data_IF_921181809956
#
_entry.id   IF_921181809956
#
_cell.length_a   1.000
_cell.length_b   1.000
_cell.length_c   1.000
_cell.angle_alpha   90.00
_cell.angle_beta   90.00
_cell.angle_gamma   90.00
#
_symmetry.space_group_name_H-M   'P 1'
#
loop_
_entity.id
_entity.type
_entity.pdbx_description
1 polymer ?
#
# COMPACT_ATOMS: atom_id res chain seq x y z
N UNK A 1 18.35 -7.05 2.66
CA UNK A 1 18.41 -8.30 2.31
C UNK A 1 17.29 -8.81 1.11
N UNK A 2 18.13 -9.74 0.75
CA UNK A 2 17.39 -10.34 -0.65
C UNK A 2 17.37 -12.07 0.06
N UNK A 3 16.43 -12.81 -0.77
CA UNK A 3 17.01 -14.39 -0.75
C UNK A 3 17.46 -14.57 -2.59
N UNK A 4 18.40 -15.31 -2.76
CA UNK A 4 18.94 -15.87 -3.99
C UNK A 4 18.95 -17.33 -3.61
N UNK A 5 18.31 -18.16 -4.05
CA UNK A 5 18.29 -19.38 -4.35
C UNK A 5 18.29 -20.68 -3.72
N UNK A 6 17.88 -19.55 -2.38
CA UNK A 6 17.39 -20.40 -0.84
C UNK A 6 18.40 -19.50 -0.16
N UNK A 7 19.00 -18.55 -0.44
CA UNK A 7 20.46 -18.05 0.53
C UNK A 7 19.74 -16.46 1.03
N UNK A 8 19.80 -16.34 2.12
CA UNK A 8 19.60 -14.91 2.75
C UNK A 8 21.20 -14.32 2.47
N UNK A 9 21.17 -12.80 1.82
CA UNK A 9 21.72 -12.25 1.73
C UNK A 9 21.66 -10.73 2.42
N UNK A 10 22.64 -10.18 2.72
CA UNK A 10 22.36 -8.59 3.55
C UNK A 10 22.95 -7.64 2.63
N UNK A 11 22.43 -6.77 2.08
CA UNK A 11 22.73 -5.61 1.86
C UNK A 11 23.16 -4.39 2.78
N UNK A 12 24.98 -4.38 2.54
CA UNK A 12 25.10 -4.06 3.66
C UNK A 12 25.43 -2.37 3.71
N UNK A 13 26.92 -1.72 4.22
CA UNK A 13 27.48 -1.02 4.30
C UNK A 13 27.33 -0.07 2.73
N UNK A 14 27.26 0.98 2.49
CA UNK A 14 28.05 1.63 1.64
C UNK A 14 29.67 1.99 1.34
N UNK A 15 30.11 1.46 0.23
CA UNK A 15 31.34 1.10 -0.20
C UNK A 15 31.81 2.66 -0.85
N UNK A 16 31.10 3.30 -1.53
CA UNK A 16 31.04 4.19 -2.42
C UNK A 16 29.75 5.04 -3.73
N UNK A 17 29.72 6.20 -3.80
CA UNK A 17 28.71 6.92 -4.01
C UNK A 17 29.08 7.66 -4.81
N UNK A 18 28.17 8.05 -6.06
CA UNK A 18 28.55 9.15 -6.90
C UNK A 18 27.13 9.73 -7.18
N UNK A 19 27.24 10.97 -7.47
CA UNK A 19 26.19 11.95 -7.69
C UNK A 19 26.03 11.90 -9.12
N UNK A 20 25.13 11.36 -9.52
CA UNK A 20 23.93 11.91 -11.09
C UNK A 20 23.12 12.61 -11.31
N UNK A 21 22.49 13.09 -12.39
CA UNK A 21 21.69 14.05 -12.47
C UNK A 21 20.38 13.46 -11.39
N UNK A 22 20.03 11.83 -11.81
CA UNK A 22 19.48 11.06 -11.66
C UNK A 22 19.04 11.11 -9.58
N UNK A 23 19.93 11.72 -9.14
CA UNK A 23 20.27 11.15 -7.59
C UNK A 23 21.52 11.10 -7.52
N UNK A 24 21.51 9.79 -6.33
CA UNK A 24 22.85 9.53 -5.91
C UNK A 24 22.80 8.25 -5.90
N UNK A 25 23.49 7.46 -6.67
CA UNK A 25 24.11 6.18 -6.77
C UNK A 25 24.93 5.72 -6.02
N UNK A 26 24.66 4.19 -4.86
CA UNK A 26 25.69 3.65 -3.85
C UNK A 26 25.55 2.48 -4.63
N UNK A 27 26.82 2.01 -4.31
CA UNK A 27 27.41 0.71 -4.18
C UNK A 27 27.38 0.25 -2.96
N UNK A 28 26.80 -0.82 -2.67
CA UNK A 28 27.02 -1.19 -1.07
C UNK A 28 27.39 -2.73 -0.96
N UNK A 29 27.36 -3.19 -0.29
CA UNK A 29 28.03 -4.51 0.29
C UNK A 29 26.82 -5.48 0.11
N UNK A 30 27.23 -6.95 -0.45
CA UNK A 30 25.77 -7.96 -0.54
C UNK A 30 26.33 -9.04 -0.56
N UNK A 31 27.10 -9.72 1.04
CA UNK A 31 27.28 -10.66 1.45
C UNK A 31 28.13 -11.27 0.65
N UNK A 32 29.26 -12.11 0.93
CA UNK A 32 29.94 -13.33 0.18
C UNK A 32 30.89 -12.49 -0.97
N UNK A 33 31.53 -11.47 -0.56
CA UNK A 33 32.35 -10.16 -1.39
C UNK A 33 31.76 -9.83 -2.48
N UNK A 34 30.25 -9.84 -2.81
CA UNK A 34 29.34 -9.11 -3.74
C UNK A 34 28.96 -7.79 -3.45
N UNK A 35 28.26 -7.48 -4.32
CA UNK A 35 28.08 -5.99 -4.20
C UNK A 35 26.48 -5.71 -4.56
N UNK A 36 26.17 -4.53 -4.59
CA UNK A 36 24.67 -4.34 -5.87
C UNK A 36 25.14 -2.67 -5.62
N UNK A 37 24.38 -2.64 -6.59
CA UNK A 37 24.25 -0.73 -7.12
C UNK A 37 22.92 -0.58 -6.76
N UNK A 38 22.60 0.08 -5.97
CA UNK A 38 20.90 1.12 -5.93
C UNK A 38 21.38 2.57 -6.05
N UNK A 39 19.85 3.42 -6.31
CA UNK A 39 20.07 4.71 -6.37
C UNK A 39 19.39 5.26 -5.60
N UNK A 40 19.50 6.60 -4.91
CA UNK A 40 18.42 7.23 -3.81
C UNK A 40 17.89 8.53 -4.94
N UNK A 41 16.81 8.79 -4.71
CA UNK A 41 16.20 9.63 -5.83
C UNK A 41 15.29 10.42 -4.96
N UNK A 42 14.94 11.66 -5.68
CA UNK A 42 14.48 12.60 -4.79
C UNK A 42 12.80 13.14 -5.28
N UNK A 43 12.24 12.22 -5.83
CA UNK A 43 11.04 13.05 -6.38
C UNK A 43 10.44 14.30 -6.01
N UNK A 44 10.05 14.23 -4.66
CA UNK A 44 9.82 15.69 -4.24
C UNK A 44 10.67 15.89 -2.75
N UNK A 45 10.39 17.69 -2.20
CA UNK A 45 10.72 17.87 -1.42
C UNK A 45 10.10 16.93 -0.45
N UNK A 46 10.80 16.18 0.67
CA UNK A 46 10.59 15.25 1.67
C UNK A 46 10.27 13.93 1.16
N UNK A 47 10.43 12.97 -0.32
CA UNK A 47 10.15 12.24 -0.70
C UNK A 47 11.72 11.44 -0.91
N UNK A 48 12.16 10.47 -0.56
CA UNK A 48 13.66 9.56 -1.17
C UNK A 48 12.95 8.33 -1.64
N UNK A 49 13.42 8.05 -2.71
CA UNK A 49 13.04 6.87 -3.35
C UNK A 49 14.41 6.30 -3.00
N UNK A 50 14.77 4.75 -2.85
CA UNK A 50 15.45 4.18 -2.52
C UNK A 50 14.96 2.38 -3.63
N UNK A 51 16.20 2.25 -4.71
CA UNK A 51 15.85 1.77 -5.71
C UNK A 51 16.98 0.78 -5.59
N UNK A 52 16.97 -0.35 -5.63
CA UNK A 52 18.16 -1.34 -6.63
C UNK A 52 17.93 -1.83 -7.63
N UNK A 53 19.09 -1.14 -8.21
CA UNK A 53 19.63 -0.86 -9.59
C UNK A 53 19.86 -1.82 -10.58
N UNK A 54 21.07 -2.33 -10.01
CA UNK A 54 21.47 -3.62 -10.46
C UNK A 54 22.02 -4.65 -9.17
N UNK A 55 21.79 -6.27 -9.51
CA UNK A 55 21.69 -7.11 -7.98
C UNK A 55 23.15 -7.62 -8.31
N UNK A 56 24.26 -7.42 -10.18
CA UNK A 56 25.56 -7.80 -10.24
C UNK A 56 25.62 -9.12 -10.05
N UNK A 57 24.42 -10.15 -10.60
CA UNK A 57 23.97 -10.88 -10.71
C UNK A 57 22.89 -11.86 -11.10
N UNK A 58 22.15 -12.46 -10.58
CA UNK A 58 20.89 -13.47 -10.93
C UNK A 58 20.35 -12.55 -9.78
N UNK A 59 19.13 -12.27 -10.34
CA UNK A 59 17.74 -11.46 -9.35
C UNK A 59 17.58 -12.35 -8.25
N UNK A 60 16.75 -11.36 -7.08
CA UNK A 60 16.34 -12.40 -5.84
C UNK A 60 14.67 -12.70 -6.08
N UNK A 61 15.07 -14.41 -5.87
CA UNK A 61 13.35 -14.40 -5.51
C UNK A 61 12.54 -13.56 -4.44
N UNK A 62 12.96 -13.24 -3.33
CA UNK A 62 12.38 -12.33 -2.78
C UNK A 62 13.47 -10.77 -2.23
N UNK A 63 12.90 -9.60 -1.80
CA UNK A 63 13.57 -8.86 -0.79
C UNK A 63 13.26 -8.50 0.31
N UNK A 64 13.70 -7.93 1.23
CA UNK A 64 12.83 -7.54 2.48
C UNK A 64 13.86 -6.03 2.82
N UNK A 65 13.22 -5.51 4.06
CA UNK A 65 14.07 -4.61 4.49
C UNK A 65 13.37 -4.14 5.80
N UNK A 66 14.09 -3.84 6.85
CA UNK A 66 13.55 -3.97 7.85
C UNK A 66 14.26 -2.74 8.95
N UNK A 67 13.69 -2.11 10.02
CA UNK A 67 14.04 -0.64 10.52
C UNK A 67 13.69 -1.10 11.91
N UNK A 68 14.35 0.01 13.26
CA UNK A 68 14.20 -0.09 14.42
C UNK A 68 12.96 0.66 14.88
N UNK A 69 12.16 0.05 15.30
CA UNK A 69 10.88 0.48 16.02
C UNK A 69 10.62 0.05 17.54
N UNK A 70 10.81 1.47 18.29
CA UNK A 70 10.55 1.10 19.61
C UNK A 70 9.15 1.39 20.30
N UNK A 71 9.05 0.44 21.03
CA UNK A 71 7.69 0.06 22.10
C UNK A 71 5.97 1.04 22.05
N UNK A 72 6.74 2.00 21.68
CA UNK A 72 5.57 3.16 21.42
C UNK A 72 5.47 3.62 20.17
N UNK A 73 6.00 2.70 18.97
CA UNK A 73 5.94 3.17 17.58
C UNK A 73 4.11 2.73 17.07
N UNK A 74 3.47 3.45 16.86
CA UNK A 74 2.33 2.96 16.53
C UNK A 74 2.40 2.81 14.40
N UNK A 75 1.38 1.78 14.01
CA UNK A 75 1.53 2.15 12.65
C UNK A 75 0.07 1.96 11.85
N UNK A 76 -0.14 2.64 11.05
CA UNK A 76 -1.62 3.01 10.72
C UNK A 76 -1.60 2.70 8.64
N UNK A 77 -2.50 2.39 7.87
CA UNK A 77 -2.71 2.19 6.54
C UNK A 77 -2.77 1.05 6.09
N UNK A 78 -1.60 0.74 5.33
CA UNK A 78 -1.96 -0.62 4.85
C UNK A 78 -3.38 -1.15 3.97
N UNK A 79 -4.25 -0.15 3.42
CA UNK A 79 -5.24 -0.27 2.41
C UNK A 79 -6.37 -0.35 3.52
N UNK A 80 -7.67 -1.35 2.96
CA UNK A 80 -9.00 -1.33 3.78
C UNK A 80 -8.51 -2.66 4.84
N UNK A 81 -7.76 -2.47 5.87
CA UNK A 81 -7.81 -4.04 6.80
C UNK A 81 -9.11 -3.21 7.98
N UNK A 82 -9.33 -4.85 8.40
CA UNK A 82 -10.59 -5.61 9.16
C UNK A 82 -10.34 -5.83 10.74
N UNK A 83 -8.73 -6.16 10.68
CA UNK A 83 -8.89 -6.47 12.22
C UNK A 83 -8.12 -5.71 13.04
N UNK A 84 -7.64 -4.73 13.01
CA UNK A 84 -7.47 -3.20 13.50
C UNK A 84 -6.99 -2.04 12.84
N UNK A 85 -7.00 -0.78 13.49
CA UNK A 85 -7.23 0.10 13.03
C UNK A 85 -5.14 0.54 13.14
N UNK A 86 -4.88 -0.14 14.05
CA UNK A 86 -2.95 0.48 14.72
C UNK A 86 -2.37 -1.27 14.13
N UNK A 87 -1.71 -1.29 13.92
CA UNK A 87 -0.80 -2.47 12.92
C UNK A 87 -0.04 -2.60 13.85
N UNK A 88 0.40 -2.10 14.98
CA UNK A 88 1.62 -2.45 15.55
C UNK A 88 1.41 -3.94 16.19
N UNK A 89 2.21 -5.19 15.95
CA UNK A 89 1.98 -5.96 16.86
C UNK A 89 1.24 -7.21 15.48
N UNK A 90 1.09 -6.73 14.98
CA UNK A 90 0.40 -7.71 13.43
C UNK A 90 1.27 -8.14 12.58
N UNK A 91 0.93 -8.81 12.25
CA UNK A 91 1.55 -9.30 10.78
C UNK A 91 0.29 -8.74 9.37
N UNK A 92 0.74 -7.75 8.58
CA UNK A 92 -0.12 -7.67 7.99
C UNK A 92 0.51 -8.02 6.18
N UNK A 93 -0.66 -9.00 5.48
CA UNK A 93 -0.46 -9.71 4.35
C UNK A 93 -1.08 -8.33 3.01
N UNK A 94 -0.16 -8.19 1.67
CA UNK A 94 -0.94 -7.30 1.18
C UNK A 94 -0.64 -8.36 -0.05
N UNK A 95 -2.04 -8.96 -0.56
CA UNK A 95 -2.73 -9.78 -1.43
C UNK A 95 -4.17 -9.63 -1.32
N UNK A 96 -4.85 -8.83 -2.57
CA UNK A 96 -6.19 -8.86 -2.84
C UNK A 96 -7.18 -9.87 -2.95
N UNK A 97 -8.22 -9.89 -1.88
CA UNK A 97 -8.38 -11.43 -1.75
C UNK A 97 -10.58 -10.99 -1.53
N UNK A 98 -10.64 -11.96 -2.39
CA UNK A 98 -12.03 -11.66 -2.26
C UNK A 98 -12.49 -12.93 -0.64
N UNK A 99 -13.53 -12.47 0.47
CA UNK A 99 -13.48 -13.25 1.41
C UNK A 99 -14.63 -12.55 2.17
N UNK A 100 -15.88 -13.19 1.83
CA UNK A 100 -17.06 -12.67 2.66
C UNK A 100 -16.76 -13.27 4.29
N UNK A 101 -17.92 -12.00 4.59
CA UNK A 101 -17.58 -12.22 6.23
C UNK A 101 -17.19 -12.21 7.27
N UNK A 102 -16.12 -12.64 8.20
CA UNK A 102 -15.03 -12.20 9.01
C UNK A 102 -13.74 -12.51 8.40
N UNK A 103 -13.03 -11.02 7.81
CA UNK A 103 -11.98 -11.18 7.20
C UNK A 103 -10.63 -11.52 7.56
N UNK A 104 -10.73 -11.56 9.29
CA UNK A 104 -9.67 -11.24 9.53
C UNK A 104 -8.43 -9.94 9.01
N UNK A 105 -6.85 -10.42 8.48
CA UNK A 105 -6.19 -9.39 8.11
C UNK A 105 -6.30 -9.65 6.05
N UNK A 106 -7.33 -10.53 5.37
CA UNK A 106 -7.80 -10.13 4.24
C UNK A 106 -8.46 -9.08 3.72
N UNK A 107 -8.19 -8.36 2.91
CA UNK A 107 -8.79 -7.21 2.27
C UNK A 107 -8.84 -7.31 0.70
N UNK A 108 -10.16 -6.90 0.40
CA UNK A 108 -10.20 -6.50 -0.78
C UNK A 108 -9.26 -5.37 -1.53
N UNK A 109 -9.07 -4.49 -0.72
CA UNK A 109 -8.54 -3.00 -1.12
C UNK A 109 -7.23 -2.81 0.00
N UNK A 110 -6.24 -4.01 -0.13
CA UNK A 110 -4.67 -4.23 0.34
C UNK A 110 -3.83 -3.32 0.19
N UNK A 111 -2.91 -1.98 0.35
CA UNK A 111 -2.02 -1.58 -0.33
C UNK A 111 -0.81 -1.57 0.52
N UNK A 112 0.09 -1.52 -0.19
CA UNK A 112 1.48 -2.27 0.36
C UNK A 112 2.69 -0.39 1.05
N UNK A 113 1.38 0.19 1.42
CA UNK A 113 2.10 1.49 2.13
C UNK A 113 1.43 1.32 3.90
N UNK A 114 1.90 2.00 4.63
CA UNK A 114 2.38 2.51 6.14
C UNK A 114 2.68 4.08 6.23
N UNK A 115 1.87 4.62 7.39
CA UNK A 115 2.50 5.72 8.02
C UNK A 115 2.71 5.42 9.26
N UNK A 116 3.89 5.56 9.92
CA UNK A 116 4.25 5.56 11.39
C UNK A 116 4.42 6.99 12.26
N UNK A 117 3.88 6.79 13.67
CA UNK A 117 3.36 8.07 14.84
C UNK A 117 4.98 8.70 14.50
N UNK A 118 6.38 8.13 13.98
CA UNK A 118 7.56 8.92 14.08
C UNK A 118 7.87 9.95 12.91
N UNK A 119 6.66 9.85 12.24
CA UNK A 119 6.75 11.19 11.71
C UNK A 119 7.13 10.65 10.16
N UNK A 120 7.37 9.65 9.49
CA UNK A 120 7.24 9.25 8.40
C UNK A 120 6.10 8.04 7.96
N UNK A 121 6.22 7.60 6.24
CA UNK A 121 5.46 6.67 5.90
C UNK A 121 6.43 5.86 4.79
N UNK A 122 6.13 4.84 4.60
CA UNK A 122 6.90 3.73 3.79
C UNK A 122 5.74 3.19 2.73
N UNK A 123 6.39 3.31 1.45
CA UNK A 123 5.67 2.75 0.36
C UNK A 123 6.39 1.97 -0.29
N UNK A 124 5.57 0.67 -0.32
CA UNK A 124 6.30 -0.76 -1.43
C UNK A 124 6.27 -0.29 -2.98
N UNK A 125 7.23 0.04 -3.72
CA UNK A 125 6.86 0.34 -5.05
C UNK A 125 6.90 -1.73 -5.42
N UNK A 126 5.53 -2.27 -5.30
CA UNK A 126 5.45 -3.68 -5.64
C UNK A 126 4.41 -3.60 -6.16
N UNK A 127 3.86 -4.57 -7.31
CA UNK A 127 2.46 -5.33 -7.22
C UNK A 127 2.58 -6.66 -6.80
N UNK A 128 3.78 -7.44 -6.77
CA UNK A 128 3.59 -8.74 -5.92
C UNK A 128 2.82 -8.79 -4.58
N UNK A 129 2.47 -10.37 -4.19
CA UNK A 129 2.38 -10.54 -3.08
C UNK A 129 3.65 -9.81 -2.09
N UNK A 130 3.04 -9.27 -0.49
CA UNK A 130 4.14 -8.62 0.26
C UNK A 130 3.52 -8.54 1.39
N UNK A 131 4.23 -8.77 2.53
CA UNK A 131 4.45 -9.36 4.07
C UNK A 131 5.02 -8.53 4.73
N UNK A 132 3.94 -7.34 5.82
CA UNK A 132 4.74 -6.38 6.38
C UNK A 132 4.60 -6.80 8.46
N UNK A 133 5.58 -7.52 8.35
CA UNK A 133 5.70 -7.90 10.05
C UNK A 133 6.05 -5.91 10.91
N UNK A 134 4.79 -6.32 11.66
CA UNK A 134 4.76 -4.40 12.32
C UNK A 134 5.16 -4.88 13.63
N UNK A 135 6.36 -5.75 14.09
CA UNK A 135 7.41 -6.49 15.64
C UNK A 135 7.09 -7.48 16.18
N UNK A 136 6.08 -8.86 15.27
CA UNK A 136 5.88 -9.65 15.84
C UNK A 136 7.51 -10.65 16.09
N UNK A 137 7.78 -10.94 15.13
CA UNK A 137 9.02 -12.15 15.19
C UNK A 137 10.24 -11.73 15.40
N UNK A 138 10.86 -10.24 15.32
CA UNK A 138 11.99 -9.36 15.27
C UNK A 138 11.87 -8.29 17.02
N UNK A 139 10.72 -7.32 17.01
CA UNK A 139 10.98 -6.54 17.97
C UNK A 139 11.27 -5.32 16.67
N UNK A 140 11.69 -5.31 15.68
CA UNK A 140 11.73 -4.75 14.52
C UNK A 140 10.11 -4.48 13.52
N UNK A 141 9.98 -3.30 12.59
CA UNK A 141 9.15 -3.72 11.60
C UNK A 141 10.24 -4.19 10.33
N UNK A 142 9.41 -5.16 9.96
CA UNK A 142 10.29 -5.61 8.47
C UNK A 142 9.03 -5.63 7.25
N UNK A 143 9.56 -6.06 6.29
CA UNK A 143 8.72 -5.74 5.01
C UNK A 143 9.24 -6.54 3.87
N UNK A 144 8.90 -7.73 3.42
CA UNK A 144 9.11 -8.93 2.90
C UNK A 144 7.80 -8.97 1.69
N UNK A 145 8.93 -8.05 0.12
CA UNK A 145 8.45 -8.43 -0.65
C UNK A 145 8.62 -9.42 -1.63
N UNK A 146 7.43 -10.63 -2.31
CA UNK A 146 7.83 -11.31 -3.19
C UNK A 146 8.10 -11.24 -4.18
N UNK A 147 9.50 -10.85 -4.57
CA UNK A 147 9.51 -10.42 -5.82
C UNK A 147 10.76 -9.79 -5.85
N UNK A 148 12.03 -10.06 -7.00
CA UNK A 148 12.99 -9.51 -7.35
C UNK A 148 13.65 -7.89 -7.23
N UNK A 149 12.81 -7.36 -7.03
CA UNK A 149 12.68 -5.92 -7.29
C UNK A 149 12.62 -5.53 -5.69
N UNK A 150 13.97 -4.65 -5.20
CA UNK A 150 13.44 -3.74 -4.09
C UNK A 150 13.39 -2.22 -4.43
N UNK A 151 12.28 -1.55 -4.36
CA UNK A 151 11.76 0.04 -4.41
C UNK A 151 11.08 0.46 -3.67
N UNK A 152 11.50 1.36 -2.79
CA UNK A 152 10.75 1.73 -1.81
C UNK A 152 10.44 3.47 -1.75
N UNK A 153 9.66 4.42 -1.15
CA UNK A 153 9.59 5.20 -1.12
C UNK A 153 9.37 5.97 0.53
N UNK A 154 10.41 6.36 1.23
CA UNK A 154 9.99 7.21 2.20
C UNK A 154 10.23 8.53 2.58
N UNK A 155 8.54 8.89 3.14
CA UNK A 155 7.65 10.01 2.70
C UNK A 155 7.80 10.28 4.57
N UNK A 156 8.64 11.89 4.33
CA UNK A 156 9.05 12.40 5.63
C UNK A 156 8.10 13.49 5.67
N UNK A 157 7.58 13.41 7.43
CA UNK A 157 6.53 14.37 7.15
C UNK A 157 6.37 14.69 9.29
N UNK A 158 6.16 15.81 9.51
CA UNK A 158 6.29 15.45 11.00
C UNK A 158 4.86 15.50 11.84
N UNK A 159 3.87 15.23 10.84
CA UNK A 159 2.45 15.10 11.18
C UNK A 159 2.04 13.90 10.48
N UNK A 160 1.38 13.41 10.87
CA UNK A 160 0.76 11.90 10.18
C UNK A 160 0.33 12.31 8.77
N UNK A 161 -1.02 14.02 8.58
CA UNK A 161 -1.76 14.35 7.42
C UNK A 161 -0.26 14.91 6.95
N UNK A 162 0.46 14.93 7.17
CA UNK A 162 1.60 15.89 6.52
C UNK A 162 2.49 14.48 5.50
N UNK A 163 2.62 13.28 5.96
CA UNK A 163 2.68 12.08 5.48
C UNK A 163 1.88 11.65 4.21
N UNK A 164 0.66 11.68 4.57
CA UNK A 164 -0.71 11.20 3.69
C UNK A 164 -1.10 12.51 2.84
N UNK A 165 -0.90 13.77 2.89
CA UNK A 165 -0.75 14.95 1.69
C UNK A 165 0.65 14.48 0.96
N UNK A 166 1.67 14.74 1.44
CA UNK A 166 2.72 13.87 0.73
C UNK A 166 3.09 12.58 -0.81
N UNK A 167 2.27 11.91 0.48
CA UNK A 167 1.88 10.55 -0.33
C UNK A 167 1.09 10.40 -1.22
N UNK A 168 -0.22 10.88 -1.14
CA UNK A 168 -1.19 11.14 -2.38
C UNK A 168 -0.48 12.49 -3.25
N UNK A 169 0.50 12.98 -2.94
CA UNK A 169 0.52 13.81 -4.30
C UNK A 169 1.92 13.15 -4.77
N UNK A 170 2.24 12.17 -4.36
CA UNK A 170 3.19 11.13 -5.59
C UNK A 170 2.56 9.99 -6.11
N UNK A 171 1.43 9.71 -5.67
CA UNK A 171 0.89 8.56 -6.08
C UNK A 171 -0.33 9.00 -6.85
N UNK A 172 -0.92 10.28 -6.47
CA UNK A 172 -2.08 10.84 -7.63
C UNK A 172 -3.11 10.97 -6.53
N UNK A 173 -4.09 11.90 -6.57
CA UNK A 173 -5.31 12.81 -5.56
C UNK A 173 -6.38 12.63 -6.18
N UNK A 174 -7.16 11.71 -5.50
CA UNK A 174 -8.45 11.76 -5.87
C UNK A 174 -9.39 13.03 -6.55
N UNK A 175 -9.90 13.03 -7.63
CA UNK A 175 -10.19 14.38 -7.78
C UNK A 175 -11.79 14.41 -7.20
N UNK A 176 -12.57 15.52 -7.22
CA UNK A 176 -13.74 15.88 -6.28
C UNK A 176 -14.78 14.64 -7.25
N UNK A 177 -15.27 14.24 -6.56
CA UNK A 177 -16.71 13.42 -7.13
C UNK A 177 -17.99 14.98 -7.60
N UNK A 178 -18.25 14.36 -8.43
CA UNK A 178 -19.58 15.49 -8.29
C UNK A 178 -20.82 15.01 -7.94
N UNK A 179 -21.74 16.48 -7.65
CA UNK A 179 -22.12 16.71 -6.44
C UNK A 179 -23.29 15.74 -6.07
N UNK A 180 -23.75 14.91 -7.14
CA UNK A 180 -24.69 13.81 -6.83
C UNK A 180 -24.56 12.62 -6.47
N UNK A 181 -23.16 12.12 -6.01
CA UNK A 181 -22.25 10.81 -5.24
C UNK A 181 -22.36 11.23 -3.60
N UNK A 182 -22.55 12.69 -3.03
CA UNK A 182 -22.59 13.03 -1.87
C UNK A 182 -23.75 12.37 -1.54
N UNK A 183 -24.97 12.82 -1.94
CA UNK A 183 -26.25 11.93 -1.71
C UNK A 183 -26.50 10.54 -1.55
N UNK A 184 -28.23 10.42 -0.93
CA UNK A 184 -28.42 8.90 -0.87
C UNK A 184 -28.54 7.97 -2.14
N UNK A 185 -27.74 6.91 -2.15
CA UNK A 185 -27.68 5.63 -2.81
C UNK A 185 -28.81 5.21 -2.68
N UNK A 186 -29.68 4.21 -3.49
CA UNK A 186 -30.49 3.46 -3.48
C UNK A 186 -29.53 2.37 -4.32
N UNK A 187 -29.73 1.22 -3.80
CA UNK A 187 -29.17 -0.33 -4.54
C UNK A 187 -29.55 -1.59 -3.65
N UNK A 188 -29.84 -2.50 -4.68
CA UNK A 188 -30.39 -3.86 -4.12
C UNK A 188 -29.10 -4.86 -5.25
N UNK A 189 -29.30 -5.50 -4.59
CA UNK A 189 -28.12 -6.90 -5.09
C UNK A 189 -28.98 -7.86 -6.91
N UNK A 190 -30.39 -7.81 -6.69
CA UNK A 190 -31.63 -7.82 -7.34
C UNK A 190 -32.37 -6.90 -7.70
N UNK A 191 -32.67 -6.50 -9.09
CA UNK A 191 -34.07 -5.79 -9.52
C UNK A 191 -34.47 -6.80 -10.31
N UNK A 192 -35.20 -7.29 -10.42
CA UNK A 192 -36.29 -8.35 -11.19
C UNK A 192 -36.63 -7.71 -12.37
N UNK A 193 -37.24 -6.97 -12.59
CA UNK A 193 -37.51 -6.08 -14.08
C UNK A 193 -37.51 -4.69 -13.36
N UNK A 194 -37.39 -4.18 -15.07
CA UNK A 194 -37.86 -2.24 -14.88
C UNK A 194 -38.91 -2.12 -14.46
N UNK A 195 -39.98 -2.53 -14.19
CA UNK A 195 -41.29 -2.26 -13.56
C UNK A 195 -40.66 -2.52 -11.60
N UNK A 196 -39.99 -3.13 -11.43
CA UNK A 196 -39.98 -3.01 -9.91
C UNK A 196 -39.25 -2.12 -9.65
N UNK A 197 -38.13 -1.64 -10.54
CA UNK A 197 -37.40 -0.35 -10.09
C UNK A 197 -38.34 1.15 -10.51
N UNK A 198 -39.08 1.08 -11.90
CA UNK A 198 -40.20 2.11 -11.70
C UNK A 198 -40.76 2.49 -10.65
N UNK A 199 -41.32 1.06 -10.01
CA UNK A 199 -42.14 1.50 -8.39
C UNK A 199 -41.09 1.75 -7.73
N UNK A 200 -40.19 1.37 -7.53
CA UNK A 200 -39.26 1.91 -5.89
C UNK A 200 -38.80 3.44 -6.82
N UNK A 201 -38.60 4.06 -7.58
CA UNK A 201 -38.27 5.53 -8.01
C UNK A 201 -39.72 6.12 -7.72
N UNK A 202 -40.79 5.66 -7.95
CA UNK A 202 -42.09 5.99 -7.66
C UNK A 202 -42.61 6.55 -6.34
N UNK A 203 -42.56 5.24 -5.54
CA UNK A 203 -42.09 5.51 -4.12
C UNK A 203 -41.75 6.09 -3.41
N UNK A 204 -40.07 6.15 -3.93
CA UNK A 204 -39.70 7.17 -3.16
C UNK A 204 -39.80 9.13 -3.54
N UNK A 205 -40.00 8.99 -4.73
CA UNK A 205 -40.96 10.69 -4.89
C UNK A 205 -42.07 10.83 -4.21
N UNK A 206 -43.29 9.83 -4.54
CA UNK A 206 -44.43 10.10 -3.59
C UNK A 206 -44.14 10.20 -1.92
N UNK A 207 -43.29 9.91 -1.54
CA UNK A 207 -42.89 9.94 -0.13
C UNK A 207 -41.94 10.90 0.56
N UNK A 208 -41.13 11.58 -0.67
CA UNK A 208 -40.66 12.78 -0.75
C UNK A 208 -39.86 12.32 0.32
N UNK A 209 -38.76 11.30 -0.08
CA UNK A 209 -37.36 10.59 0.42
C UNK A 209 -36.24 11.08 -0.98
N UNK A 210 -35.44 11.95 -0.75
CA UNK A 210 -34.20 12.21 -1.04
C UNK A 210 -33.32 11.13 -1.64
N UNK A 211 -33.33 11.05 -3.00
CA UNK A 211 -32.27 9.84 -3.09
C UNK A 211 -31.48 10.42 -5.07
N UNK A 212 -30.06 10.51 -4.90
CA UNK A 212 -29.30 11.13 -5.50
C UNK A 212 -28.91 9.86 -6.68
N UNK A 213 -28.82 8.73 -6.35
CA UNK A 213 -28.44 7.81 -7.68
C UNK A 213 -28.98 6.22 -7.28
N UNK A 214 -29.95 5.63 -8.43
CA UNK A 214 -29.82 4.06 -7.91
C UNK A 214 -28.69 2.80 -8.89
N UNK A 215 -28.60 2.31 -8.07
CA UNK A 215 -27.63 1.39 -8.70
C UNK A 215 -28.09 0.06 -9.30
N UNK A 216 -27.81 -0.25 -10.32
CA UNK A 216 -28.16 -2.09 -10.84
C UNK A 216 -27.11 -2.56 -10.60
N UNK A 217 -27.32 -3.78 -9.90
CA UNK A 217 -26.52 -4.82 -9.76
C UNK A 217 -26.78 -5.89 -10.80
N UNK A 218 -26.58 -7.26 -10.26
CA UNK A 218 -26.46 -8.45 -11.35
C UNK A 218 -27.78 -8.94 -10.90
N UNK A 219 -28.52 -9.57 -11.87
CA UNK A 219 -28.67 -9.03 -13.42
C UNK A 219 -29.41 -7.85 -13.35
N UNK A 220 -28.14 -6.98 -14.32
CA UNK A 220 -28.50 -5.37 -14.59
C UNK A 220 -29.57 -5.48 -15.96
N UNK A 221 -29.34 -6.39 -16.74
CA UNK A 221 -29.92 -6.83 -17.92
C UNK A 221 -31.19 -7.06 -18.06
N UNK A 222 -32.13 -7.14 -17.05
CA UNK A 222 -33.46 -7.34 -16.59
C UNK A 222 -34.37 -6.42 -16.37
N UNK A 223 -33.37 -5.39 -15.45
CA UNK A 223 -32.96 -3.92 -14.46
C UNK A 223 -34.21 -2.97 -15.44
#
# INVERSE_FOLDING_TARGET
MAIISGQTRTIGKVISSTSTAAGLEVVQEFGAGRQVRARLSFPAASIMRYEVVDWQGPPPDSTSISGNSPANEHFYGFGEKFNSLDQAGNVVEILAFDNPGNKGDRSYKPAPWFVSTRGFGLHLDSTAPSVFDMRVATGRYSITNRFGALRINVVYGPKLDDVLSRYTGLTGRPPLPPPWAFGPWISSDIWRDGGEVRYAVEQFRRRNIPVSAFVFDSPWEVA
#
